data_IF_816177741492
#
_entry.id   IF_816177741492
#
_cell.length_a   1.000
_cell.length_b   1.000
_cell.length_c   1.000
_cell.angle_alpha   90.00
_cell.angle_beta   90.00
_cell.angle_gamma   90.00
#
_symmetry.space_group_name_H-M   'P 1'
#
loop_
_entity.id
_entity.type
_entity.pdbx_description
1 polymer ?
#
# COMPACT_ATOMS: atom_id res chain seq x y z
N UNK A 1 -33.57 -23.24 12.73
CA UNK A 1 -33.14 -21.57 12.48
C UNK A 1 -31.86 -22.67 12.22
N UNK A 2 -31.33 -22.51 11.02
CA UNK A 2 -29.86 -23.01 10.52
C UNK A 2 -29.14 -21.79 10.90
N UNK A 3 -28.00 -22.44 11.73
CA UNK A 3 -26.54 -21.47 12.16
C UNK A 3 -25.73 -21.32 11.04
N UNK A 4 -25.75 -20.02 10.36
CA UNK A 4 -25.29 -19.80 9.28
C UNK A 4 -23.58 -19.48 9.76
N UNK A 5 -22.64 -21.08 8.92
CA UNK A 5 -21.83 -20.92 9.52
C UNK A 5 -20.41 -20.20 8.34
N UNK A 6 -20.44 -19.05 9.23
CA UNK A 6 -20.06 -17.79 8.26
C UNK A 6 -18.35 -18.37 8.61
N UNK A 7 -17.70 -18.81 7.16
CA UNK A 7 -16.44 -19.26 7.25
C UNK A 7 -15.65 -18.01 8.40
N UNK A 8 -14.53 -18.75 9.00
CA UNK A 8 -13.92 -17.72 9.94
C UNK A 8 -12.94 -16.58 9.17
N UNK A 9 -13.64 -15.37 9.24
CA UNK A 9 -12.55 -13.92 8.69
C UNK A 9 -11.45 -14.44 9.13
N UNK A 10 -10.58 -14.54 7.79
CA UNK A 10 -9.02 -14.33 8.23
C UNK A 10 -8.46 -13.76 8.77
N UNK A 11 -6.84 -13.52 9.57
CA UNK A 11 -6.49 -12.26 9.98
C UNK A 11 -5.23 -12.22 9.47
N UNK A 12 -5.00 -11.14 9.45
CA UNK A 12 -3.40 -10.35 9.10
C UNK A 12 -2.94 -10.00 10.73
N UNK A 13 -1.45 -10.25 10.86
CA UNK A 13 -0.85 -10.04 11.58
C UNK A 13 0.13 -8.57 11.13
N UNK A 14 -0.08 -7.81 12.43
CA UNK A 14 1.13 -6.65 12.76
C UNK A 14 2.25 -7.05 12.61
N UNK A 15 3.13 -7.26 11.73
CA UNK A 15 4.83 -8.29 12.00
C UNK A 15 5.80 -7.22 13.24
N UNK A 16 6.00 -5.60 12.66
CA UNK A 16 6.70 -4.89 13.68
C UNK A 16 6.21 -3.77 14.47
N UNK A 17 7.29 -2.74 15.03
CA UNK A 17 6.97 -1.76 14.94
C UNK A 17 5.67 -1.28 17.04
N UNK A 18 5.49 -0.63 17.05
CA UNK A 18 4.58 -0.48 18.41
C UNK A 18 3.64 -1.41 18.17
N UNK A 19 2.98 -1.89 17.21
CA UNK A 19 1.58 -3.23 17.89
C UNK A 19 2.10 -3.64 17.34
N UNK A 20 3.53 -4.55 17.29
CA UNK A 20 3.61 -5.92 16.90
C UNK A 20 2.62 -6.80 17.22
N UNK A 21 1.88 -7.90 16.55
CA UNK A 21 1.63 -8.93 16.97
C UNK A 21 -0.02 -8.45 17.08
N UNK A 22 -0.44 -7.14 16.87
CA UNK A 22 -1.84 -7.08 16.26
C UNK A 22 -2.33 -7.76 15.55
N UNK A 23 -3.95 -8.44 15.55
CA UNK A 23 -4.35 -9.03 13.95
C UNK A 23 -5.45 -8.27 13.74
N UNK A 24 -5.26 -7.99 12.85
CA UNK A 24 -6.02 -7.13 11.44
C UNK A 24 -7.05 -7.84 11.22
N UNK A 25 -8.70 -7.66 10.97
CA UNK A 25 -9.36 -8.53 10.83
C UNK A 25 -9.65 -8.48 9.21
N UNK A 26 -9.70 -9.23 8.51
CA UNK A 26 -9.67 -9.42 6.80
C UNK A 26 -11.15 -9.82 6.62
N UNK A 27 -11.75 -8.98 6.00
CA UNK A 27 -12.94 -8.67 5.75
C UNK A 27 -13.33 -9.78 4.49
N UNK A 28 -14.59 -10.77 4.80
CA UNK A 28 -14.75 -11.73 3.60
C UNK A 28 -15.12 -10.93 2.61
N UNK A 29 -14.47 -10.58 1.39
CA UNK A 29 -14.62 -9.84 0.19
C UNK A 29 -14.30 -10.92 -0.81
N UNK A 30 -14.77 -10.74 -1.89
CA UNK A 30 -14.16 -11.53 -3.40
C UNK A 30 -13.13 -11.12 -3.52
N UNK A 31 -12.15 -11.95 -4.03
CA UNK A 31 -11.01 -11.03 -4.43
C UNK A 31 -9.75 -10.87 -3.31
N UNK A 32 -9.96 -10.21 -2.36
CA UNK A 32 -9.29 -10.08 -1.62
C UNK A 32 -8.15 -11.05 -0.92
N UNK A 33 -7.29 -11.10 -1.07
CA UNK A 33 -6.21 -12.15 -0.76
C UNK A 33 -5.34 -11.75 -0.39
N UNK A 34 -4.84 -11.68 1.07
CA UNK A 34 -3.87 -11.22 2.15
C UNK A 34 -2.46 -11.55 1.29
N UNK A 35 -1.58 -10.22 1.34
CA UNK A 35 -0.24 -10.94 1.37
C UNK A 35 0.41 -11.63 2.29
N UNK A 36 1.09 -12.51 2.01
CA UNK A 36 1.74 -13.11 2.75
C UNK A 36 2.75 -12.63 3.83
N UNK A 37 2.47 -13.06 5.06
CA UNK A 37 3.15 -12.42 5.89
C UNK A 37 4.84 -12.00 5.77
N UNK A 38 5.45 -13.25 5.24
CA UNK A 38 6.94 -13.43 4.84
C UNK A 38 7.42 -11.90 4.01
N UNK A 39 6.24 -11.88 2.51
CA UNK A 39 6.31 -11.04 1.84
C UNK A 39 6.40 -9.81 2.43
N UNK A 40 5.54 -9.59 2.97
CA UNK A 40 5.35 -8.33 3.87
C UNK A 40 6.26 -8.11 4.77
N UNK A 41 7.35 -8.97 5.30
CA UNK A 41 8.17 -9.01 6.36
C UNK A 41 9.57 -8.14 5.34
N UNK A 42 9.55 -9.21 4.34
CA UNK A 42 10.80 -8.92 3.68
C UNK A 42 10.67 -7.23 2.98
N UNK A 43 9.94 -6.80 2.43
CA UNK A 43 9.13 -5.60 2.11
C UNK A 43 9.42 -4.63 3.35
N UNK A 44 9.17 -4.78 4.23
CA UNK A 44 9.46 -4.13 5.36
C UNK A 44 10.59 -4.19 5.99
N UNK A 45 11.68 -4.79 5.87
CA UNK A 45 13.04 -5.13 5.86
C UNK A 45 13.86 -4.05 5.24
N UNK A 46 13.28 -4.30 3.88
CA UNK A 46 13.68 -2.79 2.60
C UNK A 46 13.43 -1.79 3.01
N UNK A 47 12.18 -1.02 3.34
CA UNK A 47 11.55 0.31 3.57
C UNK A 47 12.03 0.80 5.17
N UNK A 48 12.94 -0.10 5.53
CA UNK A 48 12.78 0.19 7.45
C UNK A 48 13.80 1.64 7.63
N UNK A 49 14.84 1.98 6.77
CA UNK A 49 15.70 2.82 6.78
C UNK A 49 14.72 4.13 6.14
N UNK A 50 13.60 4.22 5.68
CA UNK A 50 12.80 5.32 4.89
C UNK A 50 11.33 5.27 5.68
N UNK A 51 10.77 4.66 6.94
CA UNK A 51 10.07 4.77 7.70
C UNK A 51 9.38 5.72 8.41
N UNK A 52 10.34 6.04 8.91
CA UNK A 52 10.81 6.89 9.95
C UNK A 52 10.34 8.30 9.56
N UNK A 53 9.02 8.50 10.34
CA UNK A 53 8.37 9.91 9.59
C UNK A 53 7.64 10.55 8.10
N UNK A 54 7.71 9.18 7.80
CA UNK A 54 7.17 8.67 5.75
C UNK A 54 5.56 9.34 6.11
N UNK A 55 5.14 9.95 4.97
CA UNK A 55 3.94 10.01 4.79
C UNK A 55 3.85 8.69 3.83
N UNK A 56 2.53 7.89 4.14
CA UNK A 56 2.40 6.66 3.45
C UNK A 56 0.84 6.30 2.65
N UNK A 57 0.45 5.85 1.23
CA UNK A 57 -0.43 6.18 0.81
C UNK A 57 -0.73 4.30 0.40
N UNK A 58 -1.75 3.80 0.88
CA UNK A 58 -1.70 2.12 0.89
C UNK A 58 -2.85 2.57 -0.61
N UNK A 59 -2.81 2.16 -1.38
CA UNK A 59 -4.01 2.58 -2.83
C UNK A 59 -5.10 1.20 -2.97
N UNK A 60 -4.62 0.11 -2.23
CA UNK A 60 -5.76 -1.00 -2.41
C UNK A 60 -5.75 -1.69 -0.83
N UNK A 61 -6.16 -0.91 0.21
CA UNK A 61 -5.74 -0.97 1.46
C UNK A 61 -6.51 -2.11 1.75
N UNK A 62 -7.48 -2.50 2.20
CA UNK A 62 -8.09 -4.17 2.41
C UNK A 62 -8.35 -4.28 3.79
N UNK A 63 -7.16 -5.10 4.08
CA UNK A 63 -6.73 -5.02 6.01
C UNK A 63 -6.09 -4.09 6.40
N UNK A 64 -5.82 -3.22 5.23
CA UNK A 64 -4.52 -2.02 6.25
C UNK A 64 -3.73 -2.58 6.08
N UNK A 65 -3.24 -3.61 6.11
CA UNK A 65 -1.55 -4.43 6.10
C UNK A 65 -0.41 -3.54 6.22
N UNK A 66 -0.41 -2.97 5.06
CA UNK A 66 0.86 -2.21 4.58
C UNK A 66 0.69 -0.99 5.70
N UNK A 67 -0.22 0.15 5.12
CA UNK A 67 -0.52 1.59 5.56
C UNK A 67 -0.55 1.25 7.39
N UNK A 68 -0.79 0.43 7.68
CA UNK A 68 -1.24 0.07 9.38
C UNK A 68 0.32 -0.19 10.18
N UNK A 69 0.77 -1.12 9.45
CA UNK A 69 2.13 -1.43 10.09
C UNK A 69 3.31 -0.28 9.03
N UNK A 70 3.21 0.32 8.44
CA UNK A 70 4.05 1.57 8.14
C UNK A 70 3.79 2.28 9.35
N UNK A 71 2.33 2.89 9.55
CA UNK A 71 2.46 3.32 11.11
C UNK A 71 3.07 2.86 12.12
N UNK A 72 3.07 1.66 12.76
CA UNK A 72 3.33 0.88 13.79
C UNK A 72 4.58 1.13 13.30
N UNK A 73 5.93 1.19 12.72
CA UNK A 73 7.46 1.40 12.18
C UNK A 73 7.61 2.78 12.24
N UNK A 74 6.82 3.39 12.45
CA UNK A 74 7.38 5.18 12.62
C UNK A 74 7.08 5.83 11.33
N UNK A 75 6.01 5.57 10.50
CA UNK A 75 5.58 6.61 9.76
C UNK A 75 4.75 7.73 10.36
N UNK A 76 4.79 8.61 9.84
CA UNK A 76 4.16 9.95 10.34
C UNK A 76 2.47 9.70 10.10
N UNK A 77 2.26 9.28 8.64
CA UNK A 77 0.51 9.76 8.30
C UNK A 77 0.41 8.51 7.43
N UNK A 78 -0.80 7.83 7.41
CA UNK A 78 -0.91 7.20 6.42
C UNK A 78 -2.14 7.13 5.82
N UNK A 79 -2.45 7.15 4.76
CA UNK A 79 -3.60 7.66 3.56
C UNK A 79 -3.80 6.02 3.16
N UNK A 80 -5.41 4.81 3.60
CA UNK A 80 -5.52 3.85 3.13
C UNK A 80 -6.75 4.34 2.16
N UNK A 81 -6.85 3.81 1.06
CA UNK A 81 -8.00 3.49 -0.25
C UNK A 81 -8.56 2.57 -0.37
N UNK A 82 -9.48 1.95 -0.16
CA UNK A 82 -10.53 1.21 -0.09
C UNK A 82 -11.88 1.45 -0.57
N UNK A 83 -12.28 0.39 -1.13
CA UNK A 83 -13.82 0.91 -2.15
C UNK A 83 -15.21 0.25 -1.59
N UNK A 84 -14.70 -1.38 -0.56
CA UNK A 84 -15.72 -1.73 0.19
C UNK A 84 -16.13 -1.24 1.47
N UNK A 85 -16.95 -0.37 1.59
CA UNK A 85 -17.97 -0.19 3.01
C UNK A 85 -17.60 -1.07 4.33
N UNK A 86 -17.34 -2.44 4.08
CA UNK A 86 -17.14 -3.05 5.41
C UNK A 86 -15.76 -3.38 5.54
N UNK A 87 -15.00 -3.48 4.62
CA UNK A 87 -13.37 -3.01 5.31
C UNK A 87 -13.18 -1.73 5.74
N UNK A 88 -13.52 -0.70 4.80
CA UNK A 88 -13.85 0.85 5.63
C UNK A 88 -14.24 1.04 6.92
N UNK A 89 -15.21 0.18 7.20
CA UNK A 89 -15.54 0.12 8.71
C UNK A 89 -14.47 -0.72 9.88
N UNK A 90 -14.44 -1.63 9.18
CA UNK A 90 -13.21 -2.42 9.90
C UNK A 90 -11.56 -1.63 9.71
N UNK A 91 -11.60 -1.23 8.85
CA UNK A 91 -10.15 -0.31 9.00
C UNK A 91 -10.42 0.92 9.82
N UNK A 92 -11.69 1.57 10.27
CA UNK A 92 -11.73 2.69 11.12
C UNK A 92 -11.53 1.89 12.48
N UNK A 93 -12.59 1.09 12.27
CA UNK A 93 -12.63 0.73 14.10
C UNK A 93 -10.92 -0.01 14.61
N UNK A 94 -10.47 -0.64 13.79
CA UNK A 94 -8.61 -0.44 13.88
C UNK A 94 -7.92 0.34 14.20
N UNK A 95 -8.75 1.75 13.63
CA UNK A 95 -7.51 2.52 13.84
C UNK A 95 -8.08 3.25 15.37
N UNK A 96 -9.23 3.27 15.42
CA UNK A 96 -9.59 3.73 16.66
C UNK A 96 -9.03 3.38 17.90
N UNK A 97 -9.10 1.61 17.96
CA UNK A 97 -8.73 0.51 18.66
C UNK A 97 -7.12 0.74 18.93
N UNK A 98 -6.76 1.16 17.89
CA UNK A 98 -4.87 0.99 18.00
C UNK A 98 -4.37 2.61 18.37
N UNK A 99 -5.27 3.49 19.14
CA UNK A 99 -5.46 5.08 18.96
C UNK A 99 -4.31 5.82 18.01
N UNK A 100 -4.63 5.27 16.27
CA UNK A 100 -4.21 6.18 15.68
C UNK A 100 -5.30 7.33 14.14
N UNK A 101 -6.02 7.72 14.98
CA UNK A 101 -7.48 8.42 14.43
C UNK A 101 -6.17 9.47 13.95
N UNK A 102 -5.16 10.39 14.81
CA UNK A 102 -4.75 11.49 13.82
C UNK A 102 -3.98 11.01 13.15
N UNK A 103 -3.53 10.10 12.70
CA UNK A 103 -2.32 9.61 11.83
C UNK A 103 -2.14 8.76 10.83
N UNK A 104 -4.03 8.34 10.59
CA UNK A 104 -4.53 7.09 9.59
C UNK A 104 -5.52 7.78 8.85
N UNK A 105 -6.08 7.69 7.89
CA UNK A 105 -6.96 8.46 6.85
C UNK A 105 -7.62 7.15 6.27
N UNK A 106 -8.77 6.66 6.15
CA UNK A 106 -9.60 5.89 5.67
C UNK A 106 -10.18 7.03 4.14
N UNK A 107 -9.83 6.42 2.89
CA UNK A 107 -10.55 6.66 1.94
C UNK A 107 -11.65 5.75 1.48
N UNK A 108 -12.96 6.13 1.46
CA UNK A 108 -14.19 5.26 0.46
C UNK A 108 -14.02 5.47 -0.68
N UNK A 109 -13.07 5.05 -1.51
CA UNK A 109 -13.33 5.33 -3.04
C UNK A 109 -13.15 4.44 -4.04
N UNK A 110 -13.44 3.97 -5.26
CA UNK A 110 -12.31 3.61 -6.44
C UNK A 110 -10.98 4.17 -6.31
N UNK A 111 -9.73 3.12 -6.45
CA UNK A 111 -8.57 3.30 -6.42
C UNK A 111 -8.26 4.77 -7.30
N UNK A 112 -8.20 4.05 -8.43
CA UNK A 112 -8.05 5.19 -10.00
C UNK A 112 -8.87 6.15 -9.98
N UNK A 113 -10.71 6.32 -9.50
CA UNK A 113 -11.16 7.79 -9.50
C UNK A 113 -10.50 8.59 -8.57
N UNK A 114 -10.20 7.76 -7.07
CA UNK A 114 -9.59 8.58 -5.97
C UNK A 114 -8.02 9.21 -6.13
N UNK A 115 -7.11 8.27 -6.66
CA UNK A 115 -5.50 8.67 -7.90
C UNK A 115 -6.41 9.96 -8.85
N UNK A 116 -7.00 10.18 -9.43
CA UNK A 116 -7.84 11.32 -10.49
C UNK A 116 -7.66 12.57 -9.87
N UNK A 117 -8.42 12.85 -8.79
CA UNK A 117 -9.35 13.82 -7.79
C UNK A 117 -8.02 14.57 -7.49
N UNK A 118 -8.41 15.72 -6.84
CA UNK A 118 -7.74 16.23 -6.27
C UNK A 118 -6.15 16.00 -4.73
N UNK A 119 -5.40 16.40 -5.11
CA UNK A 119 -3.96 15.90 -4.52
C UNK A 119 -4.50 16.81 -2.99
N UNK A 120 -4.33 15.45 -2.33
CA UNK A 120 -3.95 15.49 -0.64
C UNK A 120 -2.52 15.50 -0.10
N UNK A 121 -1.77 16.24 -0.66
CA UNK A 121 -0.05 16.08 -0.60
C UNK A 121 0.28 15.36 -1.32
N UNK A 122 1.64 15.09 -1.48
CA UNK A 122 2.42 13.76 -1.86
C UNK A 122 2.81 13.11 -0.65
N UNK A 123 3.39 11.58 -1.17
CA UNK A 123 3.73 10.58 -0.17
C UNK A 123 4.82 10.00 -0.41
N UNK A 124 5.90 9.72 0.45
CA UNK A 124 7.04 9.07 0.78
C UNK A 124 7.12 7.82 0.13
N UNK A 125 6.26 7.09 0.32
CA UNK A 125 6.05 5.78 0.38
C UNK A 125 4.32 5.58 -0.06
N UNK A 126 4.42 4.47 -1.09
CA UNK A 126 2.95 4.09 -1.87
C UNK A 126 3.38 2.39 -2.29
N UNK A 127 2.49 1.81 -1.54
CA UNK A 127 2.09 0.51 -1.80
C UNK A 127 0.60 0.52 -2.38
N UNK A 128 0.69 -0.63 -3.60
CA UNK A 128 0.51 -0.47 -4.90
C UNK A 128 0.01 -2.25 -4.86
N UNK A 129 -0.98 -3.18 -4.35
CA UNK A 129 -1.03 -4.20 -4.00
C UNK A 129 -2.92 -4.40 -4.81
N UNK A 130 -3.20 -3.97 -6.14
CA UNK A 130 -4.32 -4.12 -6.96
C UNK A 130 -5.01 -5.86 -7.06
N UNK A 131 -6.09 -5.92 -7.07
CA UNK A 131 -6.52 -7.48 -7.29
C UNK A 131 -6.17 -7.97 -8.20
N UNK A 132 -5.98 -8.99 -8.43
CA UNK A 132 -5.29 -9.66 -9.63
C UNK A 132 -6.45 -9.76 -11.24
N UNK A 133 -7.55 -9.58 -10.58
CA UNK A 133 -8.30 -9.77 -11.96
C UNK A 133 -8.77 -8.03 -12.59
N UNK A 134 -8.54 -7.61 -12.20
CA UNK A 134 -8.24 -6.26 -12.82
C UNK A 134 -7.41 -5.55 -13.89
N UNK A 135 -6.12 -6.08 -13.92
CA UNK A 135 -4.94 -5.34 -14.85
C UNK A 135 -5.05 -3.84 -14.52
N UNK A 136 -4.65 -3.48 -13.37
CA UNK A 136 -5.19 -1.87 -13.02
C UNK A 136 -3.81 -1.67 -12.62
N UNK A 137 -2.43 -2.37 -12.82
CA UNK A 137 -1.43 -1.84 -12.65
C UNK A 137 -0.81 -0.60 -13.29
N UNK A 138 -1.05 -0.64 -14.92
CA UNK A 138 -0.27 0.55 -15.56
C UNK A 138 -1.14 1.53 -15.48
N UNK A 139 -2.57 2.07 -15.12
CA UNK A 139 -3.76 2.51 -14.75
C UNK A 139 -3.05 3.14 -13.67
N UNK A 140 -2.68 2.67 -12.71
CA UNK A 140 -2.44 3.00 -11.38
C UNK A 140 -1.39 4.17 -11.23
N UNK A 141 -0.14 3.25 -12.03
CA UNK A 141 1.09 3.38 -12.18
C UNK A 141 1.66 5.41 -13.02
N UNK A 142 0.45 5.10 -13.77
CA UNK A 142 0.28 6.05 -14.58
C UNK A 142 -0.19 7.48 -13.86
N UNK A 143 -1.13 7.21 -13.30
CA UNK A 143 -2.18 8.11 -12.30
C UNK A 143 -1.02 8.40 -10.95
N UNK A 144 0.05 7.86 -10.55
CA UNK A 144 0.42 8.53 -9.10
C UNK A 144 1.59 9.41 -9.10
N UNK A 145 2.18 9.53 -10.51
CA UNK A 145 3.41 10.89 -10.53
C UNK A 145 3.04 11.92 -9.65
N UNK A 146 1.52 12.61 -9.73
CA UNK A 146 1.19 13.85 -9.01
C UNK A 146 1.40 13.66 -7.12
N UNK A 147 0.93 12.37 -7.23
CA UNK A 147 0.77 12.02 -5.58
C UNK A 147 2.20 11.94 -4.73
N UNK A 148 3.24 11.93 -5.86
CA UNK A 148 4.64 11.36 -5.11
C UNK A 148 5.38 12.43 -4.91
N UNK A 149 6.24 12.11 -3.87
CA UNK A 149 7.18 13.02 -3.43
C UNK A 149 8.80 12.70 -4.57
N UNK A 150 9.62 13.68 -4.41
CA UNK A 150 11.07 13.89 -5.14
C UNK A 150 11.57 12.52 -5.23
N UNK A 151 11.68 11.92 -4.59
CA UNK A 151 12.63 10.75 -4.18
C UNK A 151 11.34 9.37 -3.62
N UNK A 152 9.97 9.29 -4.02
CA UNK A 152 9.65 8.35 -3.61
C UNK A 152 9.49 6.96 -3.43
N UNK A 153 9.52 6.09 -2.51
CA UNK A 153 9.22 4.54 -3.04
C UNK A 153 8.25 4.00 -3.51
N UNK A 154 8.21 2.82 -4.31
CA UNK A 154 6.68 2.23 -4.27
C UNK A 154 6.78 1.16 -4.49
N UNK A 155 6.18 0.51 -4.01
CA UNK A 155 5.82 -0.99 -3.85
C UNK A 155 4.83 -1.42 -4.80
N UNK A 156 5.10 -2.48 -5.49
CA UNK A 156 4.34 -3.67 -6.43
C UNK A 156 4.21 -4.87 -6.36
N UNK A 157 2.88 -4.99 -6.28
CA UNK A 157 2.90 -6.61 -6.19
C UNK A 157 1.85 -7.02 -7.30
N UNK A 158 2.11 -8.09 -7.96
CA UNK A 158 1.84 -8.50 -9.51
C UNK A 158 1.46 -9.98 -9.63
N UNK A 159 1.02 -10.74 -10.29
CA UNK A 159 0.78 -11.76 -10.82
C UNK A 159 2.22 -12.40 -10.87
N UNK A 160 3.16 -13.12 -10.30
CA UNK A 160 4.09 -13.91 -11.05
C UNK A 160 4.28 -13.89 -12.58
N UNK A 161 3.30 -14.31 -13.37
CA UNK A 161 3.53 -14.09 -15.16
C UNK A 161 3.26 -12.62 -15.28
N UNK A 162 3.04 -11.22 -14.28
CA UNK A 162 3.36 -9.93 -15.04
C UNK A 162 4.14 -9.23 -14.46
N UNK A 163 5.19 -8.47 -15.50
CA UNK A 163 5.84 -7.39 -15.15
C UNK A 163 4.88 -6.16 -15.12
N UNK A 164 5.22 -5.36 -14.04
CA UNK A 164 4.47 -4.48 -13.91
C UNK A 164 5.73 -3.11 -15.27
N UNK A 165 4.89 -2.35 -15.93
CA UNK A 165 6.37 -1.46 -16.38
C UNK A 165 6.33 -0.12 -15.65
N UNK A 166 7.77 -0.02 -15.67
CA UNK A 166 7.64 1.60 -14.87
C UNK A 166 7.93 2.28 -15.87
N UNK A 167 7.49 3.59 -15.99
CA UNK A 167 7.91 4.85 -17.20
C UNK A 167 9.26 5.62 -16.71
N UNK A 168 9.74 6.15 -17.47
CA UNK A 168 11.02 6.79 -16.93
C UNK A 168 11.14 7.50 -15.73
N UNK A 169 12.20 7.30 -15.30
CA UNK A 169 12.68 8.12 -13.77
C UNK A 169 12.55 7.14 -12.44
N UNK A 170 11.65 5.76 -13.19
CA UNK A 170 11.80 5.06 -11.60
C UNK A 170 12.95 3.90 -11.47
N UNK A 171 14.03 4.06 -10.91
CA UNK A 171 15.02 2.88 -10.70
C UNK A 171 14.43 1.72 -9.81
N UNK A 172 14.51 0.26 -9.92
CA UNK A 172 14.03 -0.93 -9.56
C UNK A 172 15.68 -1.11 -8.40
N UNK A 173 14.86 -0.70 -7.20
CA UNK A 173 16.00 -1.16 -6.00
C UNK A 173 16.11 -2.99 -5.61
N UNK A 174 14.94 -3.30 -5.47
CA UNK A 174 14.77 -4.76 -5.12
C UNK A 174 13.53 -5.41 -5.65
N UNK A 175 13.69 -6.55 -6.18
CA UNK A 175 12.37 -7.29 -5.78
C UNK A 175 12.61 -9.04 -5.75
N UNK A 176 11.23 -9.70 -5.56
CA UNK A 176 11.38 -10.61 -5.16
C UNK A 176 10.26 -11.73 -5.88
N UNK A 177 10.10 -12.69 -5.72
CA UNK A 177 9.50 -13.79 -6.13
C UNK A 177 8.57 -14.84 -5.39
N UNK A 178 7.52 -15.29 -5.31
CA UNK A 178 6.90 -16.61 -5.27
C UNK A 178 6.49 -17.13 -6.04
N UNK A 179 5.76 -18.37 -5.86
CA UNK A 179 5.49 -18.95 -6.91
C UNK A 179 4.03 -18.78 -8.05
N UNK A 180 3.79 -17.40 -6.95
CA UNK A 180 2.12 -17.42 -7.65
C UNK A 180 2.22 -15.00 -7.82
N UNK A 181 3.25 -14.93 -7.06
CA UNK A 181 3.52 -13.17 -6.82
C UNK A 181 5.21 -13.03 -7.19
N UNK A 182 5.01 -11.75 -7.93
CA UNK A 182 6.50 -10.91 -8.23
C UNK A 182 5.98 -10.04 -7.13
N UNK A 183 6.71 -9.43 -6.43
CA UNK A 183 7.04 -8.16 -5.95
C UNK A 183 8.21 -7.20 -5.85
N UNK A 184 8.25 -6.00 -6.14
CA UNK A 184 9.35 -5.08 -6.81
C UNK A 184 9.15 -3.74 -6.04
N UNK A 185 10.15 -3.32 -4.88
CA UNK A 185 10.42 -1.89 -4.86
C UNK A 185 10.72 -0.71 -5.75
N UNK A 186 10.82 0.28 -5.83
CA UNK A 186 11.15 0.99 -7.07
C UNK A 186 11.41 2.32 -6.39
N UNK A 187 12.40 3.42 -6.58
CA UNK A 187 12.47 4.44 -6.19
C UNK A 187 12.25 5.34 -7.61
N UNK A 188 11.72 6.47 -7.12
CA UNK A 188 11.68 7.70 -8.14
C UNK A 188 13.08 8.64 -7.86
N UNK A 189 14.15 8.29 -9.03
CA UNK A 189 14.44 9.63 -9.04
C UNK A 189 13.98 10.82 -9.65
N UNK A 190 14.40 11.72 -9.17
CA UNK A 190 14.13 12.98 -9.36
C UNK A 190 14.80 13.71 -11.04
N UNK A 191 14.10 13.57 -11.78
CA UNK A 191 15.03 14.26 -13.06
C UNK A 191 15.97 15.22 -13.16
N UNK A 192 17.13 14.32 -13.70
CA UNK A 192 17.97 15.33 -13.35
C UNK A 192 17.97 17.11 -13.49
N UNK A 193 18.28 17.79 -12.64
CA UNK A 193 18.01 19.33 -13.32
C UNK A 193 18.75 19.82 -14.39
N UNK A 194 17.68 19.90 -15.74
CA UNK A 194 18.02 20.56 -16.84
C UNK A 194 18.90 21.93 -16.96
N UNK A 195 20.02 21.38 -17.20
CA UNK A 195 21.42 22.43 -17.15
C UNK A 195 20.57 23.23 -17.93
N UNK A 196 20.49 24.17 -17.46
CA UNK A 196 20.11 25.72 -17.84
C UNK A 196 21.78 25.95 -18.67
N UNK A 197 21.03 26.09 -20.22
CA UNK A 197 22.24 25.76 -21.41
C UNK A 197 22.12 27.66 -21.43
N UNK A 198 23.50 28.04 -20.58
CA UNK A 198 24.19 29.68 -20.69
C UNK A 198 24.54 29.62 -22.30
N UNK A 199 23.44 30.72 -22.67
CA UNK A 199 24.02 31.43 -24.23
C UNK A 199 24.80 32.56 -23.73
#
# INVERSE_FOLDING_TARGET
MKRDRSTPAGSVRIIGGRWRGTKLPVPDVPGLRPTADRVRETVFNWLQPRLAGARVLDVFAGSGAFGLESLSRGAREAHLVEHDARACEGLRATIERLGATDHARVHRADALAWLRAPLHGRFDIVFLDPPFAGGLWDQAIAALPPWLADDAWLYVESPASHAAGFPDGWTLHREGRTRDVRYALVRRTAPAPVSAATD
#
